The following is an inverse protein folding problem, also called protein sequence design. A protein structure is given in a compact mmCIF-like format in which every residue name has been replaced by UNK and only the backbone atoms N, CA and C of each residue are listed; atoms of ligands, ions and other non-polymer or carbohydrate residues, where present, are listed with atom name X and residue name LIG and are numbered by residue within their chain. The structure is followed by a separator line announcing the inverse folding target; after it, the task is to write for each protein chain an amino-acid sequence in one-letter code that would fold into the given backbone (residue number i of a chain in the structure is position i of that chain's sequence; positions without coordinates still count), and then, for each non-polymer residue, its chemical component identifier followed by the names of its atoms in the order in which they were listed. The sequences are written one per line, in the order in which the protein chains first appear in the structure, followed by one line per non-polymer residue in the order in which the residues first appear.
data_IF_739911704625
#
_entry.id   IF_739911704625
#
_cell.length_a   1.000
_cell.length_b   1.000
_cell.length_c   1.000
_cell.angle_alpha   90.00
_cell.angle_beta   90.00
_cell.angle_gamma   90.00
#
_symmetry.space_group_name_H-M   'P 1'
#
loop_
_entity.id
_entity.type
_entity.pdbx_description
1 polymer ?
#
# COMPACT_ATOMS: atom_id res chain seq x y z
N UNK A 1 50.77 31.07 55.15
CA UNK A 1 51.22 32.74 54.61
C UNK A 1 49.72 32.28 53.81
N UNK A 2 49.24 33.63 54.54
CA UNK A 2 47.27 33.80 54.52
C UNK A 2 47.49 35.34 54.19
N UNK A 3 46.88 35.31 52.83
CA UNK A 3 46.84 36.55 52.75
C UNK A 3 44.69 36.83 52.53
N UNK A 4 44.39 38.18 52.96
CA UNK A 4 43.38 38.15 53.22
C UNK A 4 42.40 39.39 51.96
N UNK A 5 41.57 38.86 52.03
CA UNK A 5 40.41 39.92 51.10
C UNK A 5 39.99 41.30 51.38
N UNK A 6 39.85 42.11 50.65
CA UNK A 6 39.28 43.18 51.06
C UNK A 6 37.72 43.04 50.12
N UNK A 7 36.91 43.70 50.45
CA UNK A 7 35.38 43.83 50.80
C UNK A 7 35.06 45.53 49.47
N UNK A 8 33.81 44.80 48.96
CA UNK A 8 33.14 46.30 48.62
C UNK A 8 33.27 47.11 48.20
N UNK A 9 32.48 48.26 47.00
CA UNK A 9 30.65 48.44 47.92
C UNK A 9 29.93 48.38 46.12
N UNK A 10 28.79 48.47 47.00
CA UNK A 10 26.98 48.21 46.66
C UNK A 10 26.55 49.53 45.30
N UNK A 11 26.04 49.62 44.33
CA UNK A 11 25.16 50.12 43.78
C UNK A 11 25.19 50.22 42.34
N UNK A 12 24.18 49.94 41.38
CA UNK A 12 23.33 50.85 40.71
C UNK A 12 22.21 50.20 40.29
N UNK A 13 20.67 50.50 39.99
CA UNK A 13 19.51 50.10 39.97
C UNK A 13 19.39 50.81 38.11
N UNK A 14 18.17 50.08 37.12
CA UNK A 14 17.62 50.47 36.30
C UNK A 14 18.43 50.31 34.78
N UNK A 15 17.62 49.32 33.74
CA UNK A 15 16.75 49.55 33.06
C UNK A 15 16.24 47.93 32.09
N UNK A 16 15.04 47.02 31.91
CA UNK A 16 15.03 46.50 30.88
C UNK A 16 14.57 46.68 29.54
N UNK A 17 14.43 46.22 28.81
CA UNK A 17 13.75 44.65 28.85
C UNK A 17 14.29 44.06 27.18
N UNK A 18 14.51 42.64 26.76
CA UNK A 18 13.56 42.22 26.09
C UNK A 18 13.24 40.72 26.03
N UNK A 19 12.26 40.08 25.92
CA UNK A 19 11.60 39.20 24.94
C UNK A 19 13.27 37.79 24.46
N UNK A 20 12.83 36.35 24.93
CA UNK A 20 12.61 35.57 24.29
C UNK A 20 12.15 34.54 24.84
N UNK A 21 10.90 33.89 24.26
CA UNK A 21 10.56 32.47 24.52
C UNK A 21 11.43 31.58 24.01
N UNK A 22 11.92 30.50 25.04
CA UNK A 22 12.43 29.66 24.67
C UNK A 22 11.37 28.44 24.32
N UNK A 23 11.58 28.07 23.78
CA UNK A 23 10.68 27.25 22.53
C UNK A 23 9.87 26.22 23.27
N UNK A 24 8.86 26.35 22.97
CA UNK A 24 7.75 25.25 23.74
C UNK A 24 8.05 24.28 22.14
N UNK A 25 8.89 22.91 22.50
CA UNK A 25 8.87 22.19 21.88
C UNK A 25 7.47 21.17 21.51
N UNK A 26 6.85 21.68 20.12
CA UNK A 26 5.28 21.35 19.71
C UNK A 26 6.09 19.86 20.23
N UNK A 27 4.58 18.97 20.50
CA UNK A 27 4.50 17.39 20.41
C UNK A 27 4.98 16.88 18.90
N UNK A 28 6.32 16.32 18.57
CA UNK A 28 6.11 15.46 17.52
C UNK A 28 5.17 14.86 16.43
N UNK A 29 4.76 15.40 15.72
CA UNK A 29 3.61 14.63 14.43
C UNK A 29 3.41 13.23 14.61
N UNK A 30 2.51 13.08 15.48
CA UNK A 30 2.03 11.84 15.30
C UNK A 30 2.54 11.29 13.67
N UNK A 31 3.44 9.98 13.71
CA UNK A 31 3.51 9.03 13.34
C UNK A 31 2.46 8.33 12.75
N UNK A 32 1.57 9.10 11.57
CA UNK A 32 0.70 7.81 11.34
C UNK A 32 0.85 6.79 10.58
N UNK A 33 0.49 5.81 11.44
CA UNK A 33 1.17 4.64 11.14
C UNK A 33 0.09 4.21 9.39
N UNK A 34 1.44 3.94 8.77
CA UNK A 34 1.19 2.69 7.55
C UNK A 34 0.02 3.01 6.88
N UNK A 35 -1.12 3.82 6.56
CA UNK A 35 -2.43 4.18 6.09
C UNK A 35 -2.47 4.00 5.00
N UNK A 36 -3.21 3.24 3.90
CA UNK A 36 -3.06 3.22 2.61
C UNK A 36 -4.42 3.99 2.05
N UNK A 37 -5.23 4.56 2.94
CA UNK A 37 -6.67 5.52 2.34
C UNK A 37 -6.62 6.34 1.20
N UNK A 38 -5.49 6.78 1.28
CA UNK A 38 -5.19 8.28 0.35
C UNK A 38 -4.14 7.07 -0.77
N UNK A 39 -3.99 6.67 -0.71
CA UNK A 39 -2.61 5.83 -2.05
C UNK A 39 -3.54 5.53 -3.05
N UNK A 40 -3.19 5.63 -4.01
CA UNK A 40 -3.77 5.05 -5.37
C UNK A 40 -2.36 5.55 -6.47
N UNK A 41 -2.52 4.40 -7.13
CA UNK A 41 -1.66 3.66 -8.32
C UNK A 41 -2.52 3.33 -9.69
N UNK A 42 -2.39 4.12 -10.23
CA UNK A 42 -2.95 4.01 -11.85
C UNK A 42 -2.70 2.74 -12.43
N UNK A 43 -3.16 1.86 -12.78
CA UNK A 43 -2.54 0.97 -13.14
C UNK A 43 -1.71 0.93 -14.49
N UNK A 44 -2.19 2.05 -15.21
CA UNK A 44 -0.80 2.26 -16.57
C UNK A 44 0.47 2.72 -16.14
N UNK A 45 0.55 3.31 -15.05
CA UNK A 45 1.80 3.68 -14.21
C UNK A 45 2.39 2.21 -13.63
N UNK A 46 2.26 1.00 -13.46
CA UNK A 46 2.96 0.01 -12.97
C UNK A 46 3.79 -0.26 -14.03
N UNK A 47 5.09 -0.37 -13.69
CA UNK A 47 6.42 -1.26 -14.60
C UNK A 47 6.49 -2.64 -13.71
N UNK A 48 5.91 -3.54 -14.63
CA UNK A 48 6.23 -4.97 -14.30
C UNK A 48 7.58 -5.18 -14.12
N UNK A 49 7.49 -6.24 -12.73
CA UNK A 49 9.05 -6.51 -12.64
C UNK A 49 9.21 -8.23 -13.40
N UNK A 50 10.48 -8.73 -13.32
CA UNK A 50 11.37 -9.98 -13.74
C UNK A 50 10.47 -10.91 -12.84
N UNK A 51 9.98 -11.39 -11.74
CA UNK A 51 9.16 -11.78 -11.35
C UNK A 51 8.47 -12.63 -11.77
N UNK A 52 8.20 -13.91 -11.88
CA UNK A 52 7.27 -14.79 -12.68
C UNK A 52 5.94 -14.34 -11.74
N UNK A 53 4.96 -14.16 -12.82
CA UNK A 53 3.46 -13.62 -12.36
C UNK A 53 3.25 -15.46 -11.24
N UNK A 54 2.74 -15.33 -9.88
CA UNK A 54 2.00 -16.22 -8.69
C UNK A 54 0.91 -16.23 -9.98
N UNK A 55 0.74 -17.64 -10.02
CA UNK A 55 -0.81 -18.22 -10.09
C UNK A 55 -1.46 -18.01 -8.92
N UNK A 56 -2.38 -17.46 -8.45
CA UNK A 56 -3.64 -17.51 -7.46
C UNK A 56 -4.61 -18.45 -7.80
N UNK A 57 -5.29 -18.24 -9.19
CA UNK A 57 -6.47 -19.38 -9.22
C UNK A 57 -6.15 -19.42 -10.77
N UNK A 58 -6.60 -21.01 -10.98
CA UNK A 58 -6.48 -21.77 -12.65
C UNK A 58 -7.74 -23.09 -12.26
N UNK A 59 -8.71 -22.80 -12.55
CA UNK A 59 -9.55 -24.04 -12.85
C UNK A 59 -10.60 -23.98 -13.60
N UNK A 60 -11.19 -24.82 -14.35
CA UNK A 60 -12.24 -24.47 -15.24
C UNK A 60 -11.80 -23.21 -16.51
N UNK A 61 -10.77 -22.82 -16.73
CA UNK A 61 -10.54 -22.08 -18.12
C UNK A 61 -10.40 -20.46 -17.24
N UNK A 62 -10.97 -20.69 -16.12
CA UNK A 62 -10.61 -19.16 -15.51
C UNK A 62 -9.20 -19.42 -14.58
N UNK A 63 -8.55 -17.99 -14.58
CA UNK A 63 -7.26 -18.10 -14.46
C UNK A 63 -6.64 -16.99 -13.74
N UNK A 64 -6.69 -16.67 -12.45
CA UNK A 64 -6.15 -15.04 -12.24
C UNK A 64 -4.34 -15.55 -11.77
N UNK A 65 -3.86 -14.44 -12.13
CA UNK A 65 -2.48 -13.95 -11.80
C UNK A 65 -1.80 -13.11 -11.03
N UNK A 66 -1.05 -12.90 -9.54
CA UNK A 66 -0.53 -11.69 -9.14
C UNK A 66 1.15 -11.26 -10.39
N UNK A 67 0.94 -10.12 -10.71
CA UNK A 67 2.05 -9.66 -10.90
C UNK A 67 2.82 -8.69 -10.08
N UNK A 68 4.12 -8.75 -9.91
CA UNK A 68 4.89 -7.41 -8.92
C UNK A 68 5.26 -6.79 -9.70
N UNK A 69 4.77 -5.44 -9.14
CA UNK A 69 5.66 -4.41 -9.56
C UNK A 69 7.32 -4.80 -9.25
N UNK A 70 8.03 -3.82 -10.03
CA UNK A 70 9.64 -3.53 -10.38
C UNK A 70 9.42 -2.55 -8.99
N UNK A 71 8.82 -1.33 -9.05
CA UNK A 71 8.59 -0.31 -8.24
C UNK A 71 7.88 -0.37 -6.72
N UNK A 72 7.84 -0.09 -5.86
CA UNK A 72 7.21 0.38 -5.17
C UNK A 72 6.03 1.57 -5.11
N UNK A 73 5.37 1.47 -4.36
CA UNK A 73 4.58 2.89 -3.96
C UNK A 73 5.35 3.84 -4.19
N UNK A 74 4.94 4.96 -5.14
CA UNK A 74 5.46 6.32 -5.28
C UNK A 74 5.77 7.25 -4.33
N UNK A 75 6.29 7.49 -3.56
CA UNK A 75 6.34 8.06 -1.88
C UNK A 75 6.24 6.97 -0.84
N UNK A 76 6.07 5.83 -0.62
CA UNK A 76 6.12 4.99 0.16
C UNK A 76 6.68 3.36 -0.15
N UNK A 77 8.09 4.06 0.03
CA UNK A 77 9.18 2.33 -0.12
C UNK A 77 8.84 1.44 0.63
N UNK A 78 7.73 1.58 1.81
CA UNK A 78 7.21 0.26 2.29
C UNK A 78 6.29 -0.17 1.85
N UNK A 79 5.58 0.23 0.54
CA UNK A 79 4.39 -0.35 -0.05
C UNK A 79 4.98 -1.17 -0.92
N UNK A 80 4.76 -2.72 -1.03
CA UNK A 80 4.51 -3.00 -2.26
C UNK A 80 3.64 -3.27 -3.40
N UNK A 81 3.62 -2.70 -4.49
CA UNK A 81 2.33 -3.07 -5.60
C UNK A 81 2.17 -3.98 -6.45
N UNK A 82 1.11 -4.64 -6.54
CA UNK A 82 1.02 -5.76 -7.52
C UNK A 82 -0.11 -5.38 -8.40
N UNK A 83 -0.30 -6.22 -9.18
CA UNK A 83 -1.44 -6.48 -10.58
C UNK A 83 -2.01 -7.38 -10.08
N UNK A 84 -3.20 -7.56 -9.78
CA UNK A 84 -4.07 -8.94 -10.22
C UNK A 84 -4.68 -8.90 -11.39
N UNK A 85 -3.90 -9.76 -12.40
CA UNK A 85 -4.85 -10.38 -13.53
C UNK A 85 -5.64 -11.67 -14.10
N UNK A 86 -6.80 -10.94 -14.56
CA UNK A 86 -7.88 -12.31 -14.39
C UNK A 86 -8.42 -12.34 -15.81
N UNK A 87 -8.10 -13.67 -16.49
CA UNK A 87 -8.56 -13.72 -17.50
C UNK A 87 -9.40 -15.27 -17.81
N UNK A 88 -9.84 -15.63 -18.74
CA UNK A 88 -10.89 -16.96 -19.53
C UNK A 88 -11.13 -17.39 -20.43
N UNK A 89 -10.20 -18.92 -20.36
CA UNK A 89 -10.49 -19.61 -21.70
C UNK A 89 -12.04 -20.91 -21.92
N UNK A 90 -13.05 -19.86 -20.58
CA UNK A 90 -13.84 -21.07 -21.15
C UNK A 90 -14.96 -20.71 -22.31
N UNK A 91 -15.64 -21.71 -22.06
CA UNK A 91 -16.96 -21.43 -23.23
C UNK A 91 -18.21 -20.56 -22.54
N UNK A 92 -18.55 -20.50 -20.96
CA UNK A 92 -19.11 -19.95 -20.58
C UNK A 92 -18.33 -18.58 -20.17
N UNK A 93 -19.43 -17.41 -19.84
CA UNK A 93 -18.83 -16.15 -19.64
C UNK A 93 -18.67 -16.43 -18.18
N UNK A 94 -18.12 -15.57 -17.22
CA UNK A 94 -17.88 -15.16 -15.65
C UNK A 94 -18.41 -14.01 -15.26
N UNK A 95 -19.15 -13.64 -14.33
CA UNK A 95 -19.44 -12.54 -13.77
C UNK A 95 -19.07 -12.51 -12.02
N UNK A 96 -19.72 -11.28 -11.81
CA UNK A 96 -20.03 -10.85 -10.40
C UNK A 96 -18.24 -11.43 -9.94
N UNK A 97 -17.16 -11.01 -10.35
CA UNK A 97 -16.16 -11.51 -9.84
C UNK A 97 -15.40 -10.67 -8.85
N UNK A 98 -15.26 -10.86 -7.93
CA UNK A 98 -15.19 -9.95 -6.36
C UNK A 98 -13.90 -10.76 -5.74
N UNK A 99 -12.69 -9.86 -6.03
CA UNK A 99 -11.40 -10.74 -5.61
C UNK A 99 -11.34 -9.70 -3.94
N UNK A 100 -10.94 -10.65 -2.91
CA UNK A 100 -10.67 -10.35 -1.22
C UNK A 100 -9.61 -10.50 -0.91
N UNK A 101 -8.70 -9.99 -0.42
CA UNK A 101 -7.51 -10.38 0.24
C UNK A 101 -7.80 -9.97 1.52
N UNK A 102 -6.69 -11.03 2.76
CA UNK A 102 -6.37 -10.35 4.03
C UNK A 102 -4.42 -10.95 4.17
N UNK A 103 -3.97 -9.48 5.23
CA UNK A 103 -2.75 -9.95 5.73
C UNK A 103 -2.32 -10.18 6.85
N UNK A 104 -1.53 -10.52 7.50
CA UNK A 104 -1.15 -10.31 8.76
C UNK A 104 -1.64 -9.14 9.49
N UNK A 105 -1.73 -8.57 10.85
CA UNK A 105 -1.97 -7.67 11.74
C UNK A 105 -0.78 -6.77 11.70
N UNK A 106 0.19 -7.26 10.79
CA UNK A 106 1.39 -5.91 10.83
C UNK A 106 1.93 -5.38 10.03
N UNK A 107 0.91 -6.07 8.68
CA UNK A 107 0.51 -5.41 7.57
C UNK A 107 -0.74 -5.03 7.02
N UNK A 108 -0.59 -4.03 6.03
CA UNK A 108 -2.48 -3.33 5.59
C UNK A 108 -2.23 -3.84 4.16
N UNK A 109 -3.22 -4.18 3.48
CA UNK A 109 -4.02 -4.23 2.12
C UNK A 109 -4.47 -3.44 1.53
N UNK A 110 -4.91 -2.94 0.62
CA UNK A 110 -6.00 -1.71 0.05
C UNK A 110 -5.63 -2.62 -1.89
N UNK A 111 -7.29 -3.00 -1.80
CA UNK A 111 -7.51 -3.29 -3.50
C UNK A 111 -8.32 -2.25 -3.43
N UNK A 112 -7.89 -1.59 -4.64
CA UNK A 112 -7.89 -0.49 -6.00
C UNK A 112 -9.13 -1.29 -6.69
N UNK A 113 -10.13 -0.26 -7.20
CA UNK A 113 -11.21 -0.64 -8.03
C UNK A 113 -10.62 -1.61 -9.37
N UNK A 114 -11.58 -3.05 -9.58
CA UNK A 114 -11.35 -3.57 -10.73
C UNK A 114 -11.50 -3.40 -11.62
N UNK A 115 -10.68 -3.24 -13.13
CA UNK A 115 -11.19 -2.73 -14.28
C UNK A 115 -12.67 -3.10 -14.75
N UNK A 116 -13.05 -3.85 -14.16
CA UNK A 116 -14.60 -5.04 -14.27
C UNK A 116 -15.10 -6.25 -13.37
N UNK A 117 -15.57 -6.51 -13.39
CA UNK A 117 -16.77 -7.54 -12.36
C UNK A 117 -16.65 -8.71 -13.58
N UNK A 118 -16.37 -8.77 -15.02
CA UNK A 118 -16.95 -9.99 -15.87
C UNK A 118 -15.94 -10.20 -16.92
N UNK A 119 -15.94 -11.19 -17.52
CA UNK A 119 -15.06 -11.57 -18.38
C UNK A 119 -15.98 -12.77 -19.56
N UNK A 120 -15.88 -11.99 -21.22
CA UNK A 120 -17.06 -12.57 -21.88
C UNK A 120 -16.32 -14.27 -21.83
N UNK A 121 -17.36 -14.95 -22.63
CA UNK A 121 -17.14 -16.56 -22.79
C UNK A 121 -16.20 -16.35 -23.90
N UNK A 122 -14.56 -17.42 -23.82
CA UNK A 122 -13.51 -17.22 -24.64
C UNK A 122 -14.29 -17.10 -26.21
N UNK A 123 -13.35 -16.75 -26.76
CA UNK A 123 -13.71 -16.65 -28.77
C UNK A 123 -12.27 -16.58 -29.13
N UNK A 124 -11.85 -17.45 -29.51
CA UNK A 124 -10.50 -18.06 -30.38
C UNK A 124 -9.71 -16.87 -31.68
N UNK A 125 -11.04 -15.92 -32.11
CA UNK A 125 -11.07 -14.66 -33.38
C UNK A 125 -10.87 -13.55 -32.65
N UNK A 126 -10.87 -13.11 -31.02
CA UNK A 126 -10.44 -12.36 -30.48
C UNK A 126 -9.61 -12.27 -29.61
N UNK A 127 -9.00 -11.04 -29.02
CA UNK A 127 -8.05 -11.17 -28.07
C UNK A 127 -8.42 -11.32 -26.69
N UNK A 128 -8.06 -12.18 -25.78
CA UNK A 128 -8.50 -12.70 -24.99
C UNK A 128 -8.75 -11.28 -23.71
N UNK A 129 -9.78 -11.33 -23.09
CA UNK A 129 -10.41 -10.14 -21.93
C UNK A 129 -9.66 -10.23 -21.05
N UNK A 130 -9.47 -9.56 -20.00
CA UNK A 130 -8.42 -9.18 -18.99
C UNK A 130 -9.34 -8.24 -17.96
N UNK A 131 -9.65 -8.94 -16.70
CA UNK A 131 -10.10 -7.77 -15.46
C UNK A 131 -8.42 -7.57 -14.80
N UNK A 132 -8.43 -6.80 -14.88
CA UNK A 132 -7.20 -5.79 -13.84
C UNK A 132 -7.10 -5.29 -12.95
N UNK A 133 -6.67 -5.56 -11.58
CA UNK A 133 -7.08 -4.79 -10.39
C UNK A 133 -5.75 -4.49 -9.29
N UNK A 134 -5.06 -3.46 -9.35
CA UNK A 134 -4.20 -2.86 -8.33
C UNK A 134 -4.42 -3.33 -6.91
N UNK A 135 -3.19 -4.09 -6.59
CA UNK A 135 -3.33 -4.21 -4.64
C UNK A 135 -1.88 -3.85 -4.47
N UNK A 136 -1.64 -3.34 -2.92
CA UNK A 136 -1.15 -2.30 -2.11
C UNK A 136 -0.85 -3.02 -0.65
N UNK A 137 0.48 -3.16 -1.09
CA UNK A 137 0.81 -3.90 0.64
C UNK A 137 1.75 -3.35 1.04
N UNK A 138 1.47 -2.80 2.56
CA UNK A 138 2.26 -2.31 3.06
C UNK A 138 2.72 -3.14 4.15
N UNK A 139 4.41 -3.24 4.11
CA UNK A 139 4.53 -4.62 5.16
C UNK A 139 6.54 -3.61 5.67
N UNK A 140 6.01 -2.66 6.73
CA UNK A 140 6.88 -1.75 7.16
C UNK A 140 7.88 -2.50 7.87
N UNK A 141 7.66 -3.91 8.73
CA UNK A 141 8.69 -4.37 9.26
C UNK A 141 9.52 -5.77 8.44
N UNK A 142 9.02 -5.33 6.73
CA UNK A 142 9.96 -6.59 6.26
C UNK A 142 9.72 -7.90 6.17
N UNK A 143 8.36 -8.35 7.23
CA UNK A 143 7.94 -9.69 7.94
C UNK A 143 7.74 -10.34 6.03
N UNK A 144 7.79 -11.62 6.80
CA UNK A 144 7.36 -12.60 5.66
C UNK A 144 6.10 -12.33 4.89
N UNK A 145 5.95 -12.25 4.25
CA UNK A 145 4.37 -12.02 3.45
C UNK A 145 3.28 -13.20 3.06
N UNK A 146 2.00 -13.05 3.95
CA UNK A 146 1.50 -14.04 3.75
C UNK A 146 -0.40 -13.39 3.47
N UNK A 147 -0.29 -13.86 2.05
CA UNK A 147 -1.63 -13.15 2.00
C UNK A 147 -2.67 -14.41 1.57
N UNK A 148 -3.72 -14.15 2.37
CA UNK A 148 -4.88 -15.31 1.73
C UNK A 148 -6.14 -14.54 1.04
N UNK A 149 -6.49 -15.18 -0.03
CA UNK A 149 -7.67 -14.32 -0.48
C UNK A 149 -8.57 -15.32 -1.06
N UNK A 150 -10.09 -14.88 -1.13
CA UNK A 150 -11.29 -15.18 -1.75
C UNK A 150 -11.63 -14.72 -3.06
N UNK A 151 -11.67 -15.91 -4.10
CA UNK A 151 -12.24 -15.05 -5.14
C UNK A 151 -13.34 -15.95 -5.68
N UNK A 152 -14.63 -14.55 -5.76
CA UNK A 152 -16.13 -14.91 -5.82
C UNK A 152 -16.41 -14.74 -7.15
N UNK A 153 -17.16 -15.60 -8.12
CA UNK A 153 -17.62 -15.29 -9.22
C UNK A 153 -19.02 -15.93 -9.40
N UNK A 154 -19.92 -16.22 -10.44
CA UNK A 154 -20.28 -17.18 -11.35
C UNK A 154 -20.08 -17.40 -12.31
N UNK A 155 -20.15 -18.84 -13.01
CA UNK A 155 -19.54 -19.46 -14.22
C UNK A 155 -20.65 -20.53 -14.62
N UNK A 156 -21.15 -19.64 -16.09
CA UNK A 156 -22.55 -20.28 -16.31
C UNK A 156 -23.41 -20.21 -15.60
N UNK A 157 -24.85 -21.35 -15.79
CA UNK A 157 -25.88 -21.21 -14.96
C UNK A 157 -25.84 -22.20 -13.22
N UNK A 158 -24.21 -22.47 -13.23
CA UNK A 158 -23.54 -22.44 -11.84
C UNK A 158 -23.32 -21.61 -10.75
N UNK A 159 -23.81 -21.50 -9.68
CA UNK A 159 -23.01 -20.61 -8.70
C UNK A 159 -21.77 -20.84 -7.89
#
# INVERSE_FOLDING_TARGET
MKLPFPDLPHNSVADPPLLSPGYELKPAASLHPASLENLFVPLISVTPSTICPLTVYDRNGFKAMLHFSRDPAPGRPDVLVMVLSMLSTSAHPIRDILFQAAVPKTMQIKLQPASGSELPAFNPLLPPAVVSQVLLLANPHKDPIRLRYRLLFTQGVQP
#
